data_IF_350732448808
#
_entry.id   IF_350732448808
#
_cell.length_a   1.000
_cell.length_b   1.000
_cell.length_c   1.000
_cell.angle_alpha   90.00
_cell.angle_beta   90.00
_cell.angle_gamma   90.00
#
_symmetry.space_group_name_H-M   'P 1'
#
loop_
_entity.id
_entity.type
_entity.pdbx_description
1 polymer ?
#
# COMPACT_ATOMS: atom_id res chain seq x y z
N UNK A 1 -41.69 12.49 8.39
CA UNK A 1 -40.70 12.19 8.20
C UNK A 1 -40.00 13.86 8.42
N UNK A 2 -40.66 14.54 7.08
CA UNK A 2 -40.33 15.86 7.27
C UNK A 2 -41.38 16.82 8.55
N UNK A 3 -41.94 16.40 8.93
CA UNK A 3 -42.48 16.50 10.21
C UNK A 3 -41.63 16.25 11.12
N UNK A 4 -41.20 15.22 11.61
CA UNK A 4 -40.16 15.24 12.58
C UNK A 4 -38.87 15.44 12.49
N UNK A 5 -38.23 15.55 11.45
CA UNK A 5 -36.88 16.00 11.01
C UNK A 5 -36.61 16.73 9.95
N UNK A 6 -37.92 17.63 10.14
CA UNK A 6 -37.59 18.75 8.86
C UNK A 6 -36.97 19.06 7.58
N UNK A 7 -35.94 19.60 7.24
CA UNK A 7 -35.74 19.34 5.68
C UNK A 7 -34.31 18.97 5.53
N UNK A 8 -33.67 18.08 6.77
CA UNK A 8 -32.66 17.17 6.73
C UNK A 8 -33.22 15.91 6.54
N UNK A 9 -34.31 15.77 6.31
CA UNK A 9 -34.96 14.20 6.26
C UNK A 9 -34.39 13.49 5.05
N UNK A 10 -34.44 12.24 4.68
CA UNK A 10 -34.19 11.76 3.81
C UNK A 10 -35.04 11.88 2.54
N UNK A 11 -34.79 11.40 1.58
CA UNK A 11 -35.62 11.94 -0.17
C UNK A 11 -36.70 10.30 -0.44
N UNK A 12 -37.96 10.84 -0.47
CA UNK A 12 -38.81 9.51 -0.38
C UNK A 12 -38.00 7.99 -1.34
N UNK A 13 -37.84 8.36 -2.48
CA UNK A 13 -36.56 7.71 -3.56
C UNK A 13 -35.40 6.70 -2.75
N UNK A 14 -35.01 7.59 -1.63
CA UNK A 14 -33.72 6.88 -0.53
C UNK A 14 -34.47 5.42 0.29
N UNK A 15 -35.33 6.00 0.94
CA UNK A 15 -36.14 5.39 1.70
C UNK A 15 -36.91 4.43 1.21
N UNK A 16 -37.20 4.31 -0.14
CA UNK A 16 -37.47 3.07 -0.97
C UNK A 16 -36.56 2.30 -1.15
N UNK A 17 -35.16 2.61 -1.42
CA UNK A 17 -34.20 2.10 -1.94
C UNK A 17 -33.80 1.30 -0.37
N UNK A 18 -33.98 1.55 1.04
CA UNK A 18 -33.80 1.54 2.01
C UNK A 18 -34.31 0.28 2.19
N UNK A 19 -35.81 0.51 2.59
CA UNK A 19 -36.88 -0.82 2.39
C UNK A 19 -36.98 -2.08 1.64
N UNK A 20 -36.07 -1.65 0.98
CA UNK A 20 -36.13 -2.87 -0.44
C UNK A 20 -34.53 -4.09 0.21
N UNK A 21 -34.04 -2.55 0.62
CA UNK A 21 -32.32 -3.33 1.15
C UNK A 21 -32.78 -3.94 2.41
N UNK A 22 -33.89 -3.64 2.93
CA UNK A 22 -34.18 -4.51 4.41
C UNK A 22 -34.54 -5.54 4.32
N UNK A 23 -35.49 -5.47 3.59
CA UNK A 23 -36.46 -6.72 2.66
C UNK A 23 -35.35 -8.01 2.38
N UNK A 24 -34.66 -7.56 1.25
CA UNK A 24 -33.19 -8.61 0.37
C UNK A 24 -32.68 -9.02 1.99
N UNK A 25 -32.85 -8.61 3.13
CA UNK A 25 -32.17 -9.14 4.05
C UNK A 25 -30.92 -8.41 4.49
N UNK A 26 -30.59 -7.47 3.75
CA UNK A 26 -29.50 -6.48 4.59
C UNK A 26 -29.74 -5.81 6.30
N UNK A 27 -29.09 -6.03 6.81
CA UNK A 27 -29.27 -5.38 8.04
C UNK A 27 -28.10 -4.98 8.44
N UNK A 28 -27.54 -4.52 8.10
CA UNK A 28 -26.28 -3.38 7.85
C UNK A 28 -26.36 -2.51 7.60
N UNK A 29 -26.48 -1.27 8.06
CA UNK A 29 -26.60 -0.40 8.03
C UNK A 29 -25.58 0.85 7.60
N UNK A 30 -24.34 0.68 7.87
CA UNK A 30 -22.92 0.72 7.55
C UNK A 30 -23.29 1.01 5.44
N UNK A 31 -22.36 2.13 5.29
CA UNK A 31 -22.07 2.23 3.62
C UNK A 31 -21.49 0.77 3.26
N UNK A 32 -21.85 0.00 2.48
CA UNK A 32 -20.80 -1.18 1.64
C UNK A 32 -19.53 -0.60 1.00
N UNK A 33 -18.54 -1.11 1.36
CA UNK A 33 -17.32 -0.83 0.01
C UNK A 33 -17.77 -0.31 -0.70
N UNK A 34 -17.51 1.30 -1.31
CA UNK A 34 -18.01 1.41 -2.03
C UNK A 34 -16.58 1.21 -3.28
N UNK A 35 -17.08 1.09 -4.71
CA UNK A 35 -16.03 0.88 -5.73
C UNK A 35 -15.35 2.38 -5.84
N UNK A 36 -14.26 2.25 -5.19
CA UNK A 36 -13.41 3.33 -5.76
C UNK A 36 -12.77 3.39 -6.87
N UNK A 37 -12.23 4.50 -7.23
CA UNK A 37 -11.36 4.60 -8.62
C UNK A 37 -10.59 3.36 -8.60
N UNK A 38 -10.73 2.36 -9.76
CA UNK A 38 -9.72 0.99 -9.92
C UNK A 38 -8.38 2.13 -10.58
N UNK A 39 -7.21 1.62 -9.56
CA UNK A 39 -5.88 2.48 -10.21
C UNK A 39 -5.85 1.12 -11.09
N UNK A 40 -5.91 1.35 -12.48
CA UNK A 40 -5.93 0.82 -13.53
C UNK A 40 -4.24 0.74 -13.87
N UNK A 41 -3.76 1.49 -13.47
CA UNK A 41 -2.13 1.89 -13.01
C UNK A 41 -1.30 0.66 -12.56
N UNK A 42 -2.37 0.08 -11.38
CA UNK A 42 -1.68 -0.82 -10.97
C UNK A 42 -1.69 -1.79 -10.90
N UNK A 43 -1.14 -2.73 -12.61
CA UNK A 43 -1.42 -4.41 -12.93
C UNK A 43 -0.63 -4.92 -11.78
N UNK A 44 -0.57 -6.01 -11.71
CA UNK A 44 0.26 -7.69 -11.39
C UNK A 44 1.69 -7.26 -11.72
N UNK A 45 1.87 -6.71 -13.05
CA UNK A 45 3.19 -6.85 -14.10
C UNK A 45 4.24 -5.28 -13.45
N UNK A 46 3.47 -4.31 -13.25
CA UNK A 46 3.94 -3.29 -12.98
C UNK A 46 4.81 -3.16 -11.40
N UNK A 47 3.83 -4.03 -10.25
CA UNK A 47 3.76 -4.53 -9.04
C UNK A 47 5.37 -5.25 -8.94
N UNK A 48 5.01 -6.28 -10.17
CA UNK A 48 6.70 -7.16 -9.69
C UNK A 48 7.85 -6.54 -10.83
N UNK A 49 7.56 -5.48 -11.54
CA UNK A 49 9.02 -4.86 -11.86
C UNK A 49 9.49 -3.63 -10.53
N UNK A 50 8.40 -3.02 -10.16
CA UNK A 50 9.08 -2.23 -8.45
C UNK A 50 9.48 -3.66 -8.12
N UNK A 51 9.13 -4.78 -7.05
CA UNK A 51 9.55 -5.52 -6.66
C UNK A 51 11.05 -6.19 -7.18
N UNK A 52 11.37 -5.87 -8.16
CA UNK A 52 12.47 -6.71 -8.80
C UNK A 52 13.54 -5.36 -8.21
N UNK A 53 12.89 -4.29 -9.17
CA UNK A 53 14.21 -2.80 -8.73
C UNK A 53 14.68 -2.65 -7.61
N UNK A 54 13.41 -3.05 -6.64
CA UNK A 54 13.96 -2.90 -4.96
C UNK A 54 14.77 -4.16 -4.59
N UNK A 55 14.66 -5.23 -4.81
CA UNK A 55 15.28 -6.25 -4.80
C UNK A 55 17.21 -6.25 -5.18
N UNK A 56 17.43 -5.76 -6.80
CA UNK A 56 18.27 -5.62 -7.05
C UNK A 56 19.06 -4.31 -6.21
N UNK A 57 18.38 -3.44 -6.30
CA UNK A 57 19.03 -2.41 -5.09
C UNK A 57 18.26 -1.31 -3.78
N UNK A 58 18.39 -2.27 -2.67
CA UNK A 58 17.46 -1.98 -1.67
C UNK A 58 17.80 -0.41 -1.27
N UNK A 59 18.78 0.52 -1.76
CA UNK A 59 18.80 1.73 -1.32
C UNK A 59 18.16 2.66 -2.76
N UNK A 60 16.80 2.05 -3.86
CA UNK A 60 17.17 2.55 -4.72
C UNK A 60 15.84 3.67 -3.94
N UNK A 61 15.44 5.05 -4.91
CA UNK A 61 14.27 6.01 -4.43
C UNK A 61 13.62 6.16 -5.17
N UNK A 62 12.35 6.63 -4.46
CA UNK A 62 10.96 5.94 -5.27
C UNK A 62 10.95 7.10 -6.69
N UNK A 63 11.71 8.28 -6.73
CA UNK A 63 11.97 8.97 -7.59
C UNK A 63 12.77 8.30 -8.84
N UNK A 64 13.85 7.32 -8.71
CA UNK A 64 14.57 6.50 -9.60
C UNK A 64 13.00 5.88 -10.23
N UNK A 65 12.79 5.32 -9.37
CA UNK A 65 11.82 3.77 -9.93
C UNK A 65 10.72 4.53 -10.91
N UNK A 66 10.14 5.75 -10.43
CA UNK A 66 9.24 6.43 -11.35
C UNK A 66 9.90 6.64 -12.30
N UNK A 67 11.07 7.04 -12.71
CA UNK A 67 11.14 7.19 -13.97
C UNK A 67 11.77 6.28 -14.55
N UNK A 68 12.18 5.03 -13.92
CA UNK A 68 12.78 4.25 -14.58
C UNK A 68 11.45 3.47 -15.30
N UNK A 69 9.98 2.85 -14.67
CA UNK A 69 9.02 2.72 -15.11
C UNK A 69 8.04 3.11 -15.51
N UNK A 70 8.35 4.92 -15.88
CA UNK A 70 7.47 5.62 -16.28
C UNK A 70 5.90 6.04 -15.79
N UNK A 71 5.78 5.71 -14.61
CA UNK A 71 4.87 5.83 -13.40
C UNK A 71 5.19 7.38 -12.46
N UNK A 72 3.59 7.59 -12.05
CA UNK A 72 3.78 8.74 -10.84
C UNK A 72 4.17 8.23 -9.56
N UNK A 73 4.86 9.37 -9.19
CA UNK A 73 5.73 9.00 -7.93
C UNK A 73 4.64 8.82 -6.93
N UNK A 74 3.16 8.71 -6.55
CA UNK A 74 2.40 8.52 -6.10
C UNK A 74 1.72 7.11 -6.39
N UNK A 75 1.60 6.65 -7.27
CA UNK A 75 1.32 5.22 -7.57
C UNK A 75 2.81 4.12 -7.18
N UNK A 76 3.99 4.49 -7.10
CA UNK A 76 5.27 3.78 -6.91
C UNK A 76 4.68 3.80 -5.16
N UNK A 77 5.14 4.92 -4.47
CA UNK A 77 4.89 5.23 -3.30
C UNK A 77 3.35 4.25 -2.78
N UNK A 78 2.43 4.23 -3.24
CA UNK A 78 1.32 3.28 -3.18
C UNK A 78 1.56 1.95 -3.32
N UNK A 79 2.25 1.46 -3.95
CA UNK A 79 2.83 -0.32 -4.39
C UNK A 79 3.29 -0.30 -3.62
N UNK A 80 4.54 0.34 -3.05
CA UNK A 80 6.17 0.09 -2.13
C UNK A 80 5.21 -0.58 -0.92
N UNK A 81 4.31 0.86 -0.43
CA UNK A 81 3.71 0.52 1.72
C UNK A 81 2.68 -0.59 1.10
N UNK A 82 1.63 -0.15 0.25
CA UNK A 82 -0.10 -0.52 0.19
C UNK A 82 -0.08 -2.11 -0.31
N UNK A 83 0.66 -2.16 -1.35
CA UNK A 83 0.87 -3.87 -1.82
C UNK A 83 1.83 -4.33 -1.93
N UNK A 84 3.22 -4.34 -1.49
CA UNK A 84 4.63 -4.75 -1.36
C UNK A 84 4.47 -4.30 0.22
N UNK A 85 4.20 -3.87 1.05
CA UNK A 85 4.20 -3.40 2.48
C UNK A 85 5.34 -3.53 2.67
N UNK A 86 6.55 -2.75 2.07
CA UNK A 86 7.47 -2.27 2.72
C UNK A 86 8.28 -1.05 3.22
N UNK A 87 8.93 -0.98 4.25
CA UNK A 87 9.24 0.30 4.92
C UNK A 87 11.24 0.91 4.78
N UNK A 88 11.06 1.38 4.92
CA UNK A 88 11.72 2.31 4.95
C UNK A 88 12.94 2.22 6.18
N UNK A 89 14.09 2.05 6.42
CA UNK A 89 15.05 1.73 7.31
C UNK A 89 16.44 2.28 6.96
N UNK A 90 17.12 2.86 8.04
CA UNK A 90 18.33 3.81 7.73
C UNK A 90 19.43 2.88 7.71
N UNK A 91 20.37 2.90 7.22
CA UNK A 91 21.66 2.44 7.38
C UNK A 91 22.03 2.35 8.50
N UNK A 92 22.82 1.09 9.18
CA UNK A 92 23.20 0.78 10.60
C UNK A 92 24.43 1.45 10.20
N UNK A 93 25.36 2.05 11.13
CA UNK A 93 27.14 2.66 10.98
C UNK A 93 27.38 0.93 11.24
N UNK A 94 28.71 1.02 10.26
CA UNK A 94 29.59 -0.31 10.41
C UNK A 94 30.98 0.26 10.74
N UNK A 95 31.65 0.62 12.09
CA UNK A 95 32.93 1.06 12.21
C UNK A 95 34.02 1.18 11.28
N UNK A 96 34.16 -0.07 10.63
CA UNK A 96 35.71 -0.23 9.80
C UNK A 96 35.15 -1.21 8.61
N UNK A 97 35.39 -0.95 7.23
CA UNK A 97 35.03 -1.67 6.46
C UNK A 97 36.04 -2.61 6.61
N UNK A 98 35.88 -4.11 6.76
CA UNK A 98 36.55 -4.73 7.04
C UNK A 98 37.26 -5.73 5.49
N UNK A 99 38.80 -5.84 5.56
CA UNK A 99 38.75 -6.86 4.43
C UNK A 99 38.63 -8.40 4.75
N UNK A 100 38.81 -9.09 3.70
CA UNK A 100 38.37 -10.63 3.85
C UNK A 100 38.65 -11.39 4.80
N UNK A 101 40.30 -11.57 5.12
CA UNK A 101 40.78 -11.96 5.95
C UNK A 101 40.52 -11.59 7.10
N UNK A 102 40.43 -10.03 7.63
CA UNK A 102 39.98 -9.86 8.59
C UNK A 102 38.39 -10.72 9.41
N UNK A 103 37.78 -10.64 8.01
CA UNK A 103 36.07 -11.43 8.32
C UNK A 103 36.38 -12.84 9.26
N UNK A 104 37.44 -13.56 8.07
CA UNK A 104 37.77 -15.30 8.47
C UNK A 104 38.73 -15.12 10.09
N UNK A 105 39.49 -14.11 10.15
CA UNK A 105 39.98 -14.20 11.69
C UNK A 105 39.09 -14.05 12.32
N UNK A 106 37.87 -13.15 12.42
CA UNK A 106 36.51 -13.07 13.52
C UNK A 106 36.10 -13.70 13.34
N UNK A 107 35.58 -14.52 12.67
CA UNK A 107 34.82 -15.79 12.30
C UNK A 107 35.47 -16.54 13.10
N UNK A 108 36.60 -17.14 12.81
CA UNK A 108 37.35 -18.27 13.43
C UNK A 108 37.62 -18.45 15.19
N UNK A 109 37.77 -17.29 15.90
CA UNK A 109 37.49 -16.88 16.68
C UNK A 109 36.20 -17.23 17.64
N UNK A 110 35.00 -16.75 16.95
CA UNK A 110 33.79 -16.78 17.47
C UNK A 110 33.48 -18.55 17.51
N UNK A 111 33.96 -19.15 17.07
CA UNK A 111 33.66 -20.67 16.37
C UNK A 111 34.75 -21.71 17.80
N UNK A 112 35.36 -21.04 18.26
CA UNK A 112 36.07 -21.70 19.22
C UNK A 112 35.58 -21.30 20.63
#
# INVERSE_FOLDING_TARGET
MKEVYGEQCLTRCTIFQWCQRYEAGRVNIKDLPRPGQAHVVTNSATISAVDELIRQNRRITIREIAVELSISKGTVHHIIHKKLGYGKVCAQWVLKHLSENRKMARMSVCLT
#
